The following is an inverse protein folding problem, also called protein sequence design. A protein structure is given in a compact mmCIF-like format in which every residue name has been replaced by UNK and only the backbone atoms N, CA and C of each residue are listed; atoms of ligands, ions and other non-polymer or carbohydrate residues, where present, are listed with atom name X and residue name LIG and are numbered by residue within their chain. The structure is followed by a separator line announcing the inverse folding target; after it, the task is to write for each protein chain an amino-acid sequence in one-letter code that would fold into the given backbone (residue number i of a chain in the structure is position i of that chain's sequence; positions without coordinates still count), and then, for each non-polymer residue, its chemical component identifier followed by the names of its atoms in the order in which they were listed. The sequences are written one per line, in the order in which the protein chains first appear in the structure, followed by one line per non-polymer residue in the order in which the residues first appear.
data_IF_368359951002
#
_entry.id   IF_368359951002
#
_cell.length_a   1.000
_cell.length_b   1.000
_cell.length_c   1.000
_cell.angle_alpha   90.00
_cell.angle_beta   90.00
_cell.angle_gamma   90.00
#
_symmetry.space_group_name_H-M   'P 1'
#
loop_
_entity.id
_entity.type
_entity.pdbx_description
1 polymer ?
#
# COMPACT_ATOMS: atom_id res chain seq x y z
N UNK A 1 26.13 18.25 9.83
CA UNK A 1 25.17 18.46 9.60
C UNK A 1 24.31 17.45 8.86
N UNK A 2 24.73 17.46 7.30
CA UNK A 2 24.24 16.79 6.47
C UNK A 2 24.47 15.03 6.32
N UNK A 3 24.90 14.22 7.17
CA UNK A 3 24.75 12.69 7.63
C UNK A 3 23.11 12.60 8.39
N UNK A 4 22.50 13.53 9.11
CA UNK A 4 21.31 13.58 9.76
C UNK A 4 20.58 13.47 9.00
N UNK A 5 20.25 14.52 7.69
CA UNK A 5 19.13 14.58 7.20
C UNK A 5 18.96 13.55 5.99
N UNK A 6 20.06 13.08 5.70
CA UNK A 6 19.63 11.87 4.96
C UNK A 6 19.24 10.71 5.97
N UNK A 7 19.60 10.54 7.06
CA UNK A 7 19.01 9.05 8.24
C UNK A 7 17.47 9.26 8.29
N UNK A 8 17.15 10.65 7.98
CA UNK A 8 15.97 10.83 8.36
C UNK A 8 14.91 10.61 7.24
N UNK A 9 15.31 11.20 6.00
CA UNK A 9 14.75 11.01 5.04
C UNK A 9 14.60 9.31 4.78
N UNK A 10 16.04 8.52 4.80
CA UNK A 10 15.64 6.76 4.44
C UNK A 10 15.01 6.64 5.81
N UNK A 11 14.63 6.77 6.49
CA UNK A 11 13.71 6.40 7.68
C UNK A 11 11.95 7.06 7.61
N UNK A 12 12.27 8.03 7.08
CA UNK A 12 10.57 8.22 6.29
C UNK A 12 10.18 7.40 5.05
N UNK A 13 10.81 7.18 4.22
CA UNK A 13 11.01 6.06 3.20
C UNK A 13 10.73 4.51 3.41
N UNK A 14 11.82 4.27 4.52
CA UNK A 14 11.28 2.72 5.32
C UNK A 14 10.25 2.61 5.70
N UNK A 15 9.62 3.64 6.52
CA UNK A 15 8.34 3.65 7.20
C UNK A 15 7.16 3.35 6.23
N UNK A 16 7.12 4.27 5.13
CA UNK A 16 6.53 4.19 4.02
C UNK A 16 6.49 3.03 3.19
N UNK A 17 7.69 1.98 3.25
CA UNK A 17 7.28 1.19 2.07
C UNK A 17 6.68 0.30 3.09
N UNK A 18 7.16 -0.11 4.68
CA UNK A 18 6.84 -1.38 5.64
C UNK A 18 5.10 -1.07 5.75
N UNK A 19 4.83 0.26 5.73
CA UNK A 19 2.88 0.64 5.53
C UNK A 19 2.67 0.06 4.62
N UNK A 20 2.88 0.42 3.30
CA UNK A 20 2.71 -0.36 1.85
C UNK A 20 3.05 -1.82 1.72
N UNK A 21 4.11 -2.65 2.17
CA UNK A 21 4.18 -3.83 2.27
C UNK A 21 2.65 -4.43 3.51
N UNK A 22 2.67 -4.04 4.92
CA UNK A 22 1.22 -4.46 5.71
C UNK A 22 0.17 -3.83 4.68
N UNK A 23 -0.08 -3.38 3.96
CA UNK A 23 -1.32 -3.01 3.44
C UNK A 23 -1.56 -4.15 2.41
N UNK A 24 -0.47 -4.28 1.26
CA UNK A 24 -0.47 -5.82 0.17
C UNK A 24 -0.78 -7.17 1.17
N UNK A 25 -0.01 -7.06 2.26
CA UNK A 25 -0.26 -8.69 2.88
C UNK A 25 -2.17 -8.39 3.41
N UNK A 26 -2.12 -7.22 3.78
CA UNK A 26 -4.13 -7.59 4.36
C UNK A 26 -4.79 -7.69 3.49
N UNK A 27 -4.01 -6.93 1.78
CA UNK A 27 -5.15 -6.96 0.54
C UNK A 27 -5.18 -8.60 -0.01
N UNK A 28 -3.91 -9.41 0.27
CA UNK A 28 -3.67 -10.82 -0.22
C UNK A 28 -4.76 -12.08 0.70
N UNK A 29 -4.44 -11.44 1.90
CA UNK A 29 -5.52 -12.44 2.65
C UNK A 29 -6.70 -11.93 2.70
N UNK A 30 -7.37 -10.50 2.38
CA UNK A 30 -8.74 -10.04 2.05
C UNK A 30 -8.99 -11.89 0.74
N UNK A 31 -8.35 -11.13 -0.17
CA UNK A 31 -8.70 -12.24 -1.60
C UNK A 31 -9.12 -13.33 -1.39
N UNK A 32 -8.21 -14.24 -0.33
CA UNK A 32 -8.16 -15.38 0.15
C UNK A 32 -9.50 -15.59 0.88
N UNK A 33 -9.79 -15.07 1.42
CA UNK A 33 -11.05 -14.62 2.61
C UNK A 33 -12.25 -14.73 1.56
N UNK A 34 -12.28 -13.57 0.52
CA UNK A 34 -13.15 -13.32 -0.43
C UNK A 34 -13.33 -14.89 -0.89
N UNK A 35 -12.41 -15.66 -1.52
CA UNK A 35 -12.35 -16.68 -2.79
C UNK A 35 -12.62 -17.65 -1.78
N UNK A 36 -12.67 -17.89 -0.44
CA UNK A 36 -13.01 -18.97 0.81
C UNK A 36 -14.76 -18.43 0.98
N UNK A 37 -15.03 -17.30 1.07
CA UNK A 37 -16.69 -16.93 0.90
C UNK A 37 -17.34 -17.46 -0.19
N UNK A 38 -16.91 -16.78 -0.87
CA UNK A 38 -17.28 -17.44 -2.29
C UNK A 38 -17.67 -19.23 -2.51
N UNK A 39 -16.61 -19.80 -2.60
CA UNK A 39 -16.81 -20.94 -2.39
C UNK A 39 -17.72 -21.62 -1.87
N UNK A 40 -18.10 -21.01 0.04
CA UNK A 40 -18.54 -21.45 0.76
C UNK A 40 -20.22 -20.80 0.60
N UNK A 41 -20.16 -20.27 0.10
CA UNK A 41 -21.49 -19.56 -1.07
C UNK A 41 -21.57 -20.59 -2.20
N UNK A 42 -21.12 -21.19 -2.74
CA UNK A 42 -21.07 -22.27 -3.80
C UNK A 42 -21.79 -23.77 -3.01
N UNK A 43 -21.22 -24.13 -2.03
CA UNK A 43 -21.41 -25.18 -1.23
C UNK A 43 -22.66 -25.51 -0.43
N UNK A 44 -23.08 -24.32 -0.46
CA UNK A 44 -24.11 -24.30 0.81
C UNK A 44 -25.40 -24.79 0.44
N UNK A 45 -25.79 -26.00 1.28
CA UNK A 45 -26.91 -26.67 1.33
C UNK A 45 -28.02 -26.73 2.47
N UNK A 46 -29.10 -27.14 2.57
CA UNK A 46 -29.84 -26.96 3.80
C UNK A 46 -30.92 -26.46 4.38
N UNK A 47 -31.58 -26.22 5.62
CA UNK A 47 -31.99 -24.96 5.54
C UNK A 47 -31.82 -23.88 5.90
N UNK A 48 -30.52 -23.76 6.93
CA UNK A 48 -29.93 -22.94 7.10
C UNK A 48 -29.20 -21.56 6.10
N UNK A 49 -29.60 -22.53 4.95
CA UNK A 49 -28.50 -21.69 3.71
C UNK A 49 -28.76 -20.10 3.41
N UNK A 50 -29.98 -19.63 3.59
CA UNK A 50 -30.37 -18.31 3.61
C UNK A 50 -29.93 -17.54 4.83
N UNK A 51 -29.76 -18.10 5.71
CA UNK A 51 -28.88 -17.31 7.07
C UNK A 51 -27.69 -17.56 6.84
N UNK A 52 -26.84 -18.39 5.87
CA UNK A 52 -25.58 -18.45 6.16
C UNK A 52 -25.30 -17.11 4.83
N UNK A 53 -25.62 -17.61 3.47
CA UNK A 53 -25.66 -16.56 2.57
C UNK A 53 -25.81 -14.79 3.43
N UNK A 54 -26.57 -14.90 3.91
CA UNK A 54 -27.38 -13.46 4.70
C UNK A 54 -25.89 -12.86 5.46
N UNK A 55 -25.36 -13.91 5.92
CA UNK A 55 -24.34 -13.61 6.84
C UNK A 55 -23.22 -13.38 6.15
N UNK A 56 -22.66 -13.91 5.32
CA UNK A 56 -21.54 -14.55 4.32
C UNK A 56 -21.76 -13.20 3.44
N UNK A 57 -22.63 -12.51 2.66
CA UNK A 57 -22.43 -11.14 2.25
C UNK A 57 -22.87 -10.00 3.32
N UNK A 58 -22.75 -9.77 3.99
CA UNK A 58 -23.03 -8.85 4.96
C UNK A 58 -21.55 -8.67 5.16
N UNK A 59 -20.76 -9.58 5.71
CA UNK A 59 -19.20 -9.70 6.05
C UNK A 59 -18.50 -9.21 4.68
N UNK A 60 -18.62 -9.62 3.68
CA UNK A 60 -18.49 -9.62 2.10
C UNK A 60 -18.18 -8.02 2.03
N UNK A 61 -19.48 -7.51 2.31
CA UNK A 61 -19.82 -5.92 2.17
C UNK A 61 -19.18 -5.20 3.05
N UNK A 62 -18.98 -5.56 4.64
CA UNK A 62 -18.30 -4.80 5.46
C UNK A 62 -16.62 -4.72 5.01
N UNK A 63 -16.44 -5.78 4.71
CA UNK A 63 -15.03 -5.98 4.75
C UNK A 63 -14.74 -5.34 3.32
N UNK A 64 -15.31 -5.51 2.09
CA UNK A 64 -15.27 -4.86 1.26
C UNK A 64 -14.89 -3.49 1.27
N UNK A 65 -15.71 -2.49 2.19
CA UNK A 65 -15.87 -1.26 2.44
C UNK A 65 -14.36 -0.71 3.06
N UNK A 66 -13.97 -1.73 4.17
CA UNK A 66 -12.88 -1.24 4.91
C UNK A 66 -11.39 -1.46 4.53
N UNK A 67 -11.73 -2.52 3.20
CA UNK A 67 -10.36 -2.19 2.36
C UNK A 67 -10.39 -1.07 1.15
N UNK A 68 -11.48 -0.68 1.32
CA UNK A 68 -11.69 0.97 0.33
C UNK A 68 -11.31 1.84 1.06
N UNK A 69 -11.55 1.80 1.84
CA UNK A 69 -11.21 2.74 2.83
C UNK A 69 -9.81 3.00 3.18
N UNK A 70 -9.30 2.28 3.60
CA UNK A 70 -8.01 1.96 3.52
C UNK A 70 -7.35 1.79 2.30
N UNK A 71 -7.28 1.36 1.06
CA UNK A 71 -7.11 1.83 -0.05
C UNK A 71 -7.09 3.48 -0.62
N UNK A 72 -8.11 4.11 -0.48
CA UNK A 72 -8.31 5.68 -0.23
C UNK A 72 -7.17 6.41 0.29
N UNK A 73 -6.70 5.73 1.72
CA UNK A 73 -5.75 6.49 2.52
C UNK A 73 -5.01 6.33 1.89
N UNK A 74 -4.26 5.28 1.66
CA UNK A 74 -2.65 5.07 0.86
C UNK A 74 -2.68 5.63 -0.06
N UNK A 75 -3.56 5.47 -0.88
CA UNK A 75 -3.27 6.06 -2.56
C UNK A 75 -3.50 7.77 -2.16
N UNK A 76 -4.60 8.20 -1.59
CA UNK A 76 -4.37 9.78 -0.73
C UNK A 76 -2.77 10.48 -0.87
N UNK A 77 -2.24 9.80 0.37
CA UNK A 77 -0.50 9.13 0.40
C UNK A 77 0.21 9.48 -0.74
N UNK A 78 -0.14 8.69 -1.68
CA UNK A 78 0.73 8.42 -3.21
C UNK A 78 0.30 9.55 -3.90
N UNK A 79 -1.19 9.69 -4.40
CA UNK A 79 -1.15 11.32 -4.73
C UNK A 79 -0.61 12.66 -4.73
N UNK A 80 -0.29 13.05 -3.62
CA UNK A 80 0.00 14.41 -2.96
C UNK A 80 1.35 14.13 -2.78
N UNK A 81 2.29 13.54 -2.68
CA UNK A 81 3.57 13.25 -2.40
C UNK A 81 4.53 12.76 -3.62
N UNK A 82 3.33 11.89 -4.67
CA UNK A 82 4.20 11.35 -5.32
C UNK A 82 5.25 12.14 -6.52
N UNK A 83 4.37 13.11 -7.23
CA UNK A 83 5.01 14.04 -8.29
C UNK A 83 6.43 15.02 -7.17
N UNK A 84 5.48 15.58 -6.03
CA UNK A 84 6.61 16.34 -5.68
C UNK A 84 7.77 15.76 -4.92
N UNK A 85 7.96 14.25 -4.68
CA UNK A 85 9.24 13.66 -4.41
C UNK A 85 9.93 13.48 -4.97
N UNK A 86 9.16 12.71 -6.45
CA UNK A 86 9.89 12.23 -7.36
C UNK A 86 10.49 13.33 -8.03
N UNK A 87 10.12 14.24 -8.48
CA UNK A 87 10.71 15.84 -9.20
C UNK A 87 11.90 16.29 -8.30
N UNK A 88 11.82 16.42 -6.49
CA UNK A 88 12.62 16.81 -5.83
C UNK A 88 13.85 15.35 -5.74
N UNK A 89 13.66 13.93 -6.36
CA UNK A 89 14.61 13.07 -6.15
C UNK A 89 15.35 13.34 -7.16
N UNK A 90 15.11 13.16 -8.38
CA UNK A 90 15.51 13.44 -9.68
C UNK A 90 16.51 15.10 -9.66
N UNK A 91 15.52 16.05 -9.20
CA UNK A 91 16.85 16.78 -8.95
C UNK A 91 17.80 16.08 -8.16
N UNK A 92 17.89 16.11 -7.12
CA UNK A 92 18.86 15.57 -6.19
C UNK A 92 19.87 14.49 -7.00
N UNK A 93 19.27 13.82 -8.01
CA UNK A 93 20.20 12.80 -8.60
C UNK A 93 20.89 13.60 -9.60
N UNK A 94 20.53 14.75 -10.04
CA UNK A 94 21.17 15.29 -11.08
C UNK A 94 22.03 16.35 -10.28
N UNK A 95 22.26 17.04 -9.77
CA UNK A 95 22.31 17.70 -8.65
C UNK A 95 24.18 17.20 -8.34
N UNK A 96 24.01 15.40 -7.76
CA UNK A 96 24.97 14.84 -7.09
C UNK A 96 25.56 14.08 -8.11
N UNK A 97 24.99 14.26 -9.52
CA UNK A 97 25.53 13.59 -10.21
C UNK A 97 26.38 14.63 -11.34
N UNK A 98 26.27 16.22 -11.35
CA UNK A 98 26.97 17.13 -11.74
C UNK A 98 28.27 17.29 -10.75
N UNK A 99 28.01 16.86 -9.58
CA UNK A 99 29.05 17.56 -8.66
C UNK A 99 30.25 16.16 -8.24
N UNK A 100 30.12 14.91 -8.86
CA UNK A 100 31.66 14.25 -9.63
C UNK A 100 32.02 14.47 -10.33
N UNK A 101 31.63 14.41 -11.53
CA UNK A 101 32.18 14.70 -12.87
C UNK A 101 32.69 16.61 -13.15
N UNK A 102 32.64 16.84 -12.04
CA UNK A 102 33.62 18.26 -12.42
C UNK A 102 34.83 18.14 -11.36
N UNK A 103 35.15 16.89 -10.55
CA UNK A 103 36.29 16.93 -9.64
C UNK A 103 37.13 15.73 -10.09
N UNK A 104 36.28 15.61 -11.42
CA UNK A 104 38.20 14.34 -11.82
C UNK A 104 38.72 14.44 -12.94
N UNK A 105 38.83 16.09 -12.97
CA UNK A 105 39.80 16.56 -14.06
C UNK A 105 40.41 18.11 -13.76
N UNK A 106 40.73 17.70 -12.14
CA UNK A 106 41.81 19.07 -11.57
C UNK A 106 43.31 17.99 -10.47
#
# INVERSE_FOLDING_TARGET
MMKIKNKEGLLKAQKHVRRLKLFYIHFAGYLVVVALLLYNLYIVEGEYKNNIISLNLSILVLWTVVIMIHAFIIYKERKVFKKSWEDKKIASYLENGSTEETKMWE
#
